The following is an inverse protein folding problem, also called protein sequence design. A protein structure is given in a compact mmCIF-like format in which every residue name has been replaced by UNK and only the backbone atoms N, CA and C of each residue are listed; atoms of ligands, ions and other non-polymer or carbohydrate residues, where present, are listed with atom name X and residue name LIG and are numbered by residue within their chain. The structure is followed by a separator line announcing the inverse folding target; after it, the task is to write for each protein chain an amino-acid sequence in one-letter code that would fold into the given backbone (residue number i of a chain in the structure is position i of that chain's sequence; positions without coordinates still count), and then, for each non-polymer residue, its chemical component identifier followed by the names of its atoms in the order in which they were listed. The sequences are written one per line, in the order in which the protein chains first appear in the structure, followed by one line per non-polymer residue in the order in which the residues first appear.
data_IF_927199176258
#
_entry.id   IF_927199176258
#
_cell.length_a   1.000
_cell.length_b   1.000
_cell.length_c   1.000
_cell.angle_alpha   90.00
_cell.angle_beta   90.00
_cell.angle_gamma   90.00
#
_symmetry.space_group_name_H-M   'P 1'
#
loop_
_entity.id
_entity.type
_entity.pdbx_description
1 polymer ?
#
# COMPACT_ATOMS: atom_id res chain seq x y z
N UNK A 1 -0.98 -23.99 -6.17
CA UNK A 1 0.36 -22.68 -6.05
C UNK A 1 -0.36 -21.59 -5.55
N UNK A 2 0.26 -21.10 -5.34
CA UNK A 2 -0.16 -19.82 -4.43
C UNK A 2 0.26 -19.07 -4.96
N UNK A 3 -0.87 -17.87 -4.99
CA UNK A 3 -1.07 -16.75 -5.69
C UNK A 3 -1.36 -15.29 -5.06
N UNK A 4 -0.78 -14.24 -5.03
CA UNK A 4 -0.92 -12.93 -4.86
C UNK A 4 -1.47 -11.64 -5.75
N UNK A 5 -2.21 -11.06 -5.44
CA UNK A 5 -2.51 -9.49 -6.23
C UNK A 5 -1.87 -8.59 -5.06
N UNK A 6 -1.77 -7.43 -6.37
CA UNK A 6 -1.17 -6.35 -5.81
C UNK A 6 -1.74 -5.35 -6.56
N UNK A 7 -2.23 -4.55 -5.47
CA UNK A 7 -2.85 -3.21 -5.98
C UNK A 7 -2.31 -2.18 -6.05
N UNK A 8 -1.93 -1.25 -7.25
CA UNK A 8 -0.89 -0.15 -7.21
C UNK A 8 -1.49 0.78 -7.68
N UNK A 9 -0.68 2.02 -7.18
CA UNK A 9 -1.61 3.17 -7.46
C UNK A 9 -1.28 3.89 -8.57
N UNK A 10 -2.20 4.22 -9.68
CA UNK A 10 -1.58 5.15 -10.52
C UNK A 10 -1.89 6.78 -10.46
N UNK A 11 -1.58 7.93 -9.40
CA UNK A 11 -0.68 8.70 -8.92
C UNK A 11 0.32 8.91 -8.39
N UNK A 12 1.12 7.72 -7.85
CA UNK A 12 2.52 7.71 -7.36
C UNK A 12 2.41 6.63 -6.15
N UNK A 13 3.02 5.47 -6.97
CA UNK A 13 3.30 4.38 -5.80
C UNK A 13 4.81 4.47 -5.41
N UNK A 14 5.53 4.00 -3.83
CA UNK A 14 6.80 3.85 -4.01
C UNK A 14 7.23 2.61 -4.60
N UNK A 15 7.87 2.90 -4.99
CA UNK A 15 9.00 1.82 -5.74
C UNK A 15 9.69 0.59 -5.57
N UNK A 16 10.17 1.31 -4.40
CA UNK A 16 11.05 -0.46 -2.91
C UNK A 16 9.80 -0.47 -2.89
N UNK A 17 8.45 -0.36 -2.07
CA UNK A 17 7.58 -1.17 -1.29
C UNK A 17 6.72 -1.74 -2.03
N UNK A 18 6.64 -1.62 -3.55
CA UNK A 18 5.95 -2.51 -4.44
C UNK A 18 6.43 -3.68 -5.09
N UNK A 19 8.28 -3.03 -5.46
CA UNK A 19 9.23 -4.10 -5.83
C UNK A 19 10.06 -5.20 -5.29
N UNK A 20 10.43 -4.86 -4.10
CA UNK A 20 10.65 -5.73 -3.22
C UNK A 20 9.99 -6.90 -2.79
N UNK A 21 8.86 -6.76 -2.30
CA UNK A 21 8.19 -7.51 -2.14
C UNK A 21 7.50 -8.40 -3.59
N UNK A 22 7.41 -7.88 -4.66
CA UNK A 22 6.76 -8.55 -5.47
C UNK A 22 8.51 -9.55 -6.35
N UNK A 23 8.95 -9.02 -5.95
CA UNK A 23 10.31 -9.81 -6.93
C UNK A 23 10.69 -11.02 -5.31
N UNK A 24 10.67 -10.45 -4.34
CA UNK A 24 10.49 -12.10 -3.34
C UNK A 24 9.51 -12.87 -3.75
N UNK A 25 8.53 -12.63 -3.74
CA UNK A 25 7.31 -13.39 -4.21
C UNK A 25 7.67 -14.27 -5.32
N UNK A 26 8.19 -13.33 -6.99
CA UNK A 26 8.53 -14.33 -7.90
C UNK A 26 9.88 -14.97 -7.86
N UNK A 27 10.84 -14.84 -6.84
CA UNK A 27 12.26 -15.70 -6.18
C UNK A 27 11.37 -17.19 -5.54
N UNK A 28 10.20 -16.71 -4.84
CA UNK A 28 9.44 -17.93 -4.43
C UNK A 28 8.80 -18.56 -5.02
N UNK A 29 8.41 -18.24 -6.22
CA UNK A 29 7.59 -19.07 -7.14
C UNK A 29 6.22 -18.70 -6.72
N UNK A 30 5.35 -17.71 -6.53
CA UNK A 30 4.49 -17.18 -6.40
C UNK A 30 4.28 -16.92 -7.92
N UNK A 31 2.42 -16.99 -8.33
CA UNK A 31 2.15 -16.46 -9.47
C UNK A 31 1.60 -15.04 -8.74
N UNK A 32 1.57 -14.02 -9.48
CA UNK A 32 1.80 -12.22 -9.39
C UNK A 32 0.88 -11.69 -10.41
N UNK A 33 -0.59 -11.15 -9.54
CA UNK A 33 -0.89 -10.20 -11.11
C UNK A 33 -0.93 -8.72 -10.08
N UNK A 34 -1.13 -7.92 -11.03
CA UNK A 34 -0.86 -6.52 -10.74
C UNK A 34 -2.53 -6.27 -11.05
N UNK A 35 -3.45 -5.28 -9.83
CA UNK A 35 -4.45 -4.70 -10.41
C UNK A 35 -4.19 -3.36 -10.29
N UNK A 36 -4.59 -1.93 -10.75
CA UNK A 36 -4.72 -0.76 -10.49
C UNK A 36 -6.34 -0.33 -10.65
N UNK A 37 -6.24 1.19 -10.30
CA UNK A 37 -8.04 1.70 -10.28
C UNK A 37 -8.83 1.50 -11.26
N UNK A 38 -8.21 1.66 -12.74
CA UNK A 38 -8.98 2.00 -14.04
C UNK A 38 -7.87 1.06 -14.70
N UNK A 39 -7.15 0.11 -14.26
CA UNK A 39 -6.38 -0.83 -15.11
C UNK A 39 -5.41 0.20 -16.48
N UNK A 40 -5.01 1.31 -15.97
CA UNK A 40 -3.89 1.96 -16.56
C UNK A 40 -2.40 1.81 -16.00
N UNK A 41 -1.70 1.79 -16.50
CA UNK A 41 0.24 1.72 -15.69
C UNK A 41 -0.18 2.26 -14.72
N UNK A 42 0.46 1.60 -13.32
CA UNK A 42 0.87 2.42 -12.21
C UNK A 42 1.82 3.98 -12.40
N UNK A 43 1.94 4.72 -11.94
CA UNK A 43 2.95 5.91 -11.68
C UNK A 43 3.49 5.54 -10.75
N UNK A 44 4.77 5.82 -11.24
CA UNK A 44 5.66 5.14 -9.96
C UNK A 44 6.73 7.18 -9.37
N UNK A 45 6.49 7.31 -7.87
CA UNK A 45 6.90 8.39 -7.30
C UNK A 45 8.27 8.38 -7.74
N UNK A 46 8.43 9.61 -8.20
CA UNK A 46 10.11 10.34 -8.97
C UNK A 46 10.75 10.62 -7.78
N UNK A 47 10.41 10.85 -6.21
CA UNK A 47 11.39 10.43 -5.35
C UNK A 47 11.63 9.06 -5.19
N UNK A 48 11.06 7.72 -5.25
CA UNK A 48 11.44 6.48 -4.88
C UNK A 48 12.05 6.15 -5.77
N UNK A 49 12.47 6.45 -7.25
CA UNK A 49 13.14 6.38 -8.20
C UNK A 49 14.89 7.19 -8.32
N UNK A 50 14.62 8.24 -7.76
CA UNK A 50 16.05 9.12 -6.87
C UNK A 50 17.23 8.53 -6.33
N UNK A 51 18.31 8.22 -6.95
CA UNK A 51 19.83 7.19 -6.40
C UNK A 51 19.92 8.36 -5.15
N UNK A 52 19.82 9.50 -5.23
CA UNK A 52 20.08 10.20 -3.66
C UNK A 52 19.09 9.89 -2.85
N UNK A 53 18.39 9.78 -3.30
CA UNK A 53 17.29 9.26 -2.04
C UNK A 53 16.63 8.05 -1.24
N UNK A 54 16.93 6.68 -2.44
CA UNK A 54 16.33 5.31 -2.07
C UNK A 54 18.10 4.66 -2.25
N UNK A 55 18.97 5.43 -3.13
CA UNK A 55 20.81 4.90 -3.45
C UNK A 55 20.33 4.00 -4.44
N UNK A 56 21.40 4.14 -5.41
CA UNK A 56 21.84 3.66 -6.83
C UNK A 56 21.00 1.74 -7.18
N UNK A 57 21.27 0.98 -5.85
CA UNK A 57 20.68 -0.03 -6.23
C UNK A 57 19.48 -0.49 -6.07
N UNK A 58 18.20 0.30 -5.31
CA UNK A 58 17.16 0.57 -5.32
C UNK A 58 16.43 0.99 -6.54
N UNK A 59 16.95 2.58 -6.51
CA UNK A 59 16.47 2.97 -7.93
C UNK A 59 16.70 2.24 -9.66
N UNK A 60 17.92 2.00 -9.69
CA UNK A 60 18.09 0.52 -10.72
C UNK A 60 16.98 -0.17 -11.45
N UNK A 61 16.84 -1.13 -9.78
CA UNK A 61 16.15 -2.13 -9.82
C UNK A 61 14.75 -1.98 -9.83
N UNK A 62 13.91 -0.40 -9.05
CA UNK A 62 12.38 -0.07 -9.51
C UNK A 62 12.65 0.35 -10.55
N UNK A 63 13.57 1.08 -11.81
CA UNK A 63 13.34 1.54 -13.22
C UNK A 63 13.28 -0.02 -14.12
N UNK A 64 14.11 -0.86 -13.56
CA UNK A 64 14.26 -2.15 -14.90
C UNK A 64 12.28 -2.98 -14.38
N UNK A 65 11.82 -2.78 -13.26
CA UNK A 65 10.84 -3.55 -13.19
C UNK A 65 9.61 -2.49 -13.81
N UNK A 66 9.74 -1.25 -13.39
CA UNK A 66 8.89 -0.40 -13.95
C UNK A 66 8.63 0.01 -14.98
N UNK A 67 9.90 -0.23 -16.29
CA UNK A 67 10.12 -0.35 -17.67
C UNK A 67 9.65 -1.49 -18.54
N UNK A 68 10.08 -2.53 -17.72
CA UNK A 68 10.05 -3.89 -18.23
C UNK A 68 9.30 -5.13 -17.88
N UNK A 69 8.39 -4.77 -16.87
CA UNK A 69 8.05 -5.60 -16.09
C UNK A 69 6.38 -5.89 -16.81
N UNK A 70 6.05 -6.75 -17.38
CA UNK A 70 4.24 -6.93 -18.62
C UNK A 70 3.48 -6.66 -17.36
N UNK A 71 3.32 -6.61 -16.27
CA UNK A 71 2.18 -6.74 -15.17
C UNK A 71 1.67 -5.41 -15.20
N UNK A 72 3.10 -4.16 -14.68
CA UNK A 72 2.86 -3.22 -14.81
C UNK A 72 2.65 -2.31 -15.94
N UNK A 73 2.66 -2.84 -17.22
CA UNK A 73 2.42 -2.16 -18.02
C UNK A 73 1.09 -2.64 -18.47
N UNK A 74 0.44 -3.52 -18.10
CA UNK A 74 -0.93 -3.99 -18.64
C UNK A 74 -1.61 -4.63 -17.30
N UNK A 75 -1.51 -3.83 -16.64
CA UNK A 75 -2.71 -4.39 -15.45
C UNK A 75 -3.93 -4.47 -15.70
N UNK A 76 -4.74 -5.40 -14.21
CA UNK A 76 -6.01 -5.04 -14.69
C UNK A 76 -6.73 -4.21 -13.97
N UNK A 77 -7.98 -3.38 -14.27
CA UNK A 77 -8.52 -2.74 -13.52
C UNK A 77 -9.49 -3.52 -12.17
N UNK A 78 -9.53 -2.68 -10.82
CA UNK A 78 -9.89 -3.62 -9.87
C UNK A 78 -11.09 -3.79 -10.01
N UNK A 79 -11.96 -3.30 -10.62
CA UNK A 79 -13.55 -3.82 -10.94
C UNK A 79 -13.88 -5.21 -11.36
N UNK A 80 -12.18 -5.27 -12.15
CA UNK A 80 -12.52 -7.22 -12.60
C UNK A 80 -12.05 -8.14 -11.63
N UNK A 81 -11.15 -7.76 -10.64
CA UNK A 81 -10.70 -8.71 -9.67
C UNK A 81 -11.69 -9.04 -8.42
N UNK A 82 -11.30 -10.28 -7.89
CA UNK A 82 -12.08 -10.94 -6.80
C UNK A 82 -10.81 -11.36 -5.59
N UNK A 83 -11.04 -10.98 -4.24
CA UNK A 83 -9.90 -11.84 -3.30
C UNK A 83 -10.02 -12.91 -3.32
N UNK A 84 -11.12 -13.72 -3.70
CA UNK A 84 -11.57 -15.54 -3.45
C UNK A 84 -10.51 -15.71 -4.60
N UNK A 85 -9.81 -15.15 -5.56
CA UNK A 85 -8.90 -15.58 -6.42
C UNK A 85 -7.47 -15.45 -6.20
N UNK A 86 -7.12 -14.75 -5.26
CA UNK A 86 -6.05 -14.92 -3.98
C UNK A 86 -5.57 -15.31 -2.81
N UNK A 87 -4.41 -15.69 -2.61
CA UNK A 87 -4.01 -16.41 -1.58
C UNK A 87 -3.56 -14.82 -0.59
N UNK A 88 -3.06 -14.19 -1.27
CA UNK A 88 -2.92 -12.64 -0.47
C UNK A 88 -2.81 -11.57 -1.54
N UNK A 89 -3.27 -10.44 -0.76
CA UNK A 89 -3.80 -8.72 -1.57
C UNK A 89 -2.51 -8.59 -0.90
N UNK A 90 -1.74 -7.34 -1.70
CA UNK A 90 -0.73 -6.27 -1.55
C UNK A 90 -1.00 -5.04 -1.82
N UNK A 91 -0.89 -4.48 -0.76
CA UNK A 91 -1.51 -2.69 -1.10
C UNK A 91 0.09 -2.28 -0.82
N UNK A 92 0.72 -2.11 -2.03
CA UNK A 92 2.32 -1.18 -1.56
C UNK A 92 1.92 0.37 -1.57
N UNK A 93 2.63 1.06 -0.50
CA UNK A 93 2.25 2.83 -0.45
C UNK A 93 2.70 3.66 -1.20
N UNK A 94 3.68 4.51 -1.28
CA UNK A 94 3.68 5.77 -1.72
C UNK A 94 1.97 7.04 -2.01
N UNK A 95 2.68 8.22 -1.56
CA UNK A 95 1.24 9.07 -1.55
C UNK A 95 0.59 9.28 -2.65
N UNK A 96 0.67 8.56 -3.55
CA UNK A 96 -0.66 8.44 -4.70
C UNK A 96 -1.58 7.83 -4.04
N UNK A 97 -1.60 6.93 -3.08
CA UNK A 97 -2.16 5.97 -2.66
C UNK A 97 -4.04 7.11 -2.11
N UNK A 98 -3.19 7.86 -1.55
CA UNK A 98 -4.37 9.03 -0.83
C UNK A 98 -5.16 9.46 -1.71
N UNK A 99 -5.33 9.49 -2.97
CA UNK A 99 -5.65 9.77 -4.25
C UNK A 99 -6.94 8.96 -4.94
N UNK A 100 -6.15 8.03 -5.23
CA UNK A 100 -6.61 6.87 -5.88
C UNK A 100 -6.77 5.34 -5.20
N UNK A 101 -6.12 5.20 -4.20
CA UNK A 101 -6.45 3.37 -3.46
C UNK A 101 -7.14 3.77 -1.97
N UNK A 102 -7.18 4.70 -1.46
CA UNK A 102 -7.66 4.64 0.00
C UNK A 102 -8.67 4.83 -0.16
N UNK A 103 -9.87 5.71 -1.20
CA UNK A 103 -11.19 5.87 -0.81
C UNK A 103 -11.84 5.16 -1.98
N UNK A 104 -10.98 4.47 -2.94
CA UNK A 104 -11.52 3.60 -3.97
C UNK A 104 -12.51 2.35 -3.72
N UNK A 105 -13.81 2.18 -4.19
CA UNK A 105 -14.63 1.30 -3.47
C UNK A 105 -14.22 -0.11 -3.90
N UNK A 106 -13.30 -0.06 -4.86
CA UNK A 106 -12.97 -1.63 -5.35
C UNK A 106 -12.18 -1.93 -4.54
N UNK A 107 -10.84 -1.34 -4.07
CA UNK A 107 -9.51 -1.53 -3.46
C UNK A 107 -10.35 -1.88 -2.11
N UNK A 108 -11.52 -1.08 -1.43
CA UNK A 108 -11.85 -1.53 0.01
C UNK A 108 -12.56 -2.53 0.43
N UNK A 109 -13.12 -2.90 -1.19
CA UNK A 109 -14.14 -4.30 -0.72
C UNK A 109 -12.63 -5.27 -1.34
N UNK A 110 -11.92 -5.58 -1.67
CA UNK A 110 -11.07 -6.57 -2.06
C UNK A 110 -10.00 -6.59 -0.83
N UNK A 111 -9.81 -5.93 0.04
CA UNK A 111 -9.15 -5.69 1.34
C UNK A 111 -10.11 -6.11 2.22
N UNK A 112 -11.80 -5.92 2.57
CA UNK A 112 -12.12 -6.48 3.58
C UNK A 112 -12.15 -7.86 3.20
N UNK A 113 -12.64 -8.22 1.69
CA UNK A 113 -12.89 -9.71 2.00
C UNK A 113 -11.75 -10.14 1.68
N UNK A 114 -10.34 -9.69 1.49
CA UNK A 114 -9.14 -10.57 2.22
C UNK A 114 -9.10 -10.98 3.66
N UNK A 115 -9.12 -10.06 4.23
CA UNK A 115 -9.06 -10.18 5.85
C UNK A 115 -10.39 -10.57 6.13
N UNK A 116 -11.68 -11.05 5.49
CA UNK A 116 -12.45 -11.59 6.01
C UNK A 116 -12.66 -13.14 5.96
N UNK A 117 -11.60 -13.62 4.34
CA UNK A 117 -11.22 -14.82 4.06
C UNK A 117 -11.00 -16.01 5.38
N UNK A 118 -11.42 -17.24 4.98
CA UNK A 118 -10.67 -18.58 6.08
C UNK A 118 -9.07 -18.43 5.79
N UNK A 119 -8.75 -18.42 4.42
CA UNK A 119 -7.40 -18.73 4.02
C UNK A 119 -6.68 -17.20 3.41
N UNK A 120 -7.12 -15.98 3.42
CA UNK A 120 -6.73 -14.63 2.71
C UNK A 120 -5.98 -14.01 3.85
N UNK A 121 -4.70 -13.72 3.72
CA UNK A 121 -4.04 -12.38 3.76
C UNK A 121 -4.41 -11.00 2.72
N UNK A 122 -4.25 -10.04 4.07
CA UNK A 122 -3.70 -8.36 3.68
C UNK A 122 -2.70 -8.34 4.14
N UNK A 123 -1.41 -7.69 2.53
CA UNK A 123 -0.21 -6.86 3.34
C UNK A 123 -0.45 -5.30 3.17
N UNK A 124 -0.52 -4.93 3.80
CA UNK A 124 -0.63 -3.27 3.52
C UNK A 124 0.41 -2.69 4.05
N UNK A 125 0.64 -1.39 2.99
CA UNK A 125 2.28 -0.94 3.98
C UNK A 125 2.26 0.80 3.83
N UNK A 126 2.51 1.63 4.65
CA UNK A 126 3.11 3.03 4.43
C UNK A 126 1.73 3.71 4.41
N UNK A 127 1.46 4.51 3.38
CA UNK A 127 0.20 5.22 2.95
C UNK A 127 -1.08 4.70 2.71
N UNK A 128 -0.01 3.38 1.83
CA UNK A 128 -1.91 2.41 1.74
C UNK A 128 -2.66 1.87 2.89
N UNK A 129 -1.99 2.37 4.31
CA UNK A 129 -2.08 1.88 5.39
C UNK A 129 -3.79 3.01 5.69
N UNK A 130 -4.16 3.59 4.93
CA UNK A 130 -4.88 5.00 5.02
C UNK A 130 -6.48 4.48 4.56
N UNK A 131 -6.32 3.00 4.14
CA UNK A 131 -7.54 2.86 3.40
C UNK A 131 -8.03 1.71 4.28
N UNK A 132 -7.42 1.59 5.51
CA UNK A 132 -8.42 0.77 6.76
C UNK A 132 -9.01 2.21 7.27
N UNK A 133 -8.90 2.98 7.49
CA UNK A 133 -9.56 4.34 8.05
C UNK A 133 -11.11 4.65 7.05
N UNK A 134 -11.27 3.57 5.91
CA UNK A 134 -12.31 3.87 5.28
C UNK A 134 -12.89 3.01 4.91
N UNK A 135 -12.33 2.05 4.49
CA UNK A 135 -13.02 0.42 4.90
C UNK A 135 -13.86 -0.46 5.97
N UNK A 136 -15.02 -0.94 5.44
CA UNK A 136 -15.66 -1.82 6.72
C UNK A 136 -15.90 -2.81 6.13
N UNK A 137 -16.50 -3.45 7.90
CA UNK A 137 -16.59 -4.98 7.52
C UNK A 137 -17.85 -5.53 6.87
N UNK A 138 -18.76 -6.32 6.71
CA UNK A 138 -20.14 -6.86 6.80
C UNK A 138 -20.90 -6.50 7.54
N UNK A 139 -20.80 -6.16 8.84
CA UNK A 139 -21.43 -5.29 9.69
C UNK A 139 -21.61 -4.24 9.76
N UNK A 140 -20.57 -3.80 8.67
CA UNK A 140 -20.91 -2.31 8.45
C UNK A 140 -20.00 -1.53 9.56
N UNK A 141 -19.04 -2.15 10.45
CA UNK A 141 -17.97 -1.70 11.79
C UNK A 141 -16.56 -1.28 11.03
N UNK A 142 -15.86 -0.19 11.30
CA UNK A 142 -14.65 -0.15 10.73
C UNK A 142 -13.51 -0.98 10.41
N UNK A 143 -13.06 -1.70 9.73
CA UNK A 143 -12.44 -3.15 9.66
C UNK A 143 -10.89 -2.85 10.32
N UNK A 144 -10.63 -2.15 10.71
CA UNK A 144 -9.94 -2.08 11.98
C UNK A 144 -10.19 -1.61 13.12
N UNK A 145 -11.05 -1.23 13.30
CA UNK A 145 -11.57 -0.73 14.70
C UNK A 145 -11.13 -2.08 15.51
N UNK A 146 -10.22 -1.57 17.00
CA UNK A 146 -9.42 -2.81 18.00
C UNK A 146 -8.38 -3.36 17.22
N UNK A 147 -8.33 -3.42 16.02
CA UNK A 147 -7.01 -4.18 15.63
C UNK A 147 -5.68 -3.19 15.51
N UNK A 148 -4.23 -4.34 16.31
CA UNK A 148 -3.17 -3.18 16.11
C UNK A 148 -3.12 -3.19 14.60
N UNK A 149 -2.61 -1.54 14.48
CA UNK A 149 -1.69 -1.73 13.32
C UNK A 149 -0.66 -1.08 13.02
N UNK A 150 0.17 -0.75 12.26
CA UNK A 150 1.00 0.30 11.62
C UNK A 150 1.26 1.10 10.65
N UNK A 151 1.94 1.91 10.20
CA UNK A 151 1.89 2.49 8.89
C UNK A 151 2.63 4.12 9.04
N UNK A 152 2.48 4.82 8.09
CA UNK A 152 3.45 6.10 8.07
C UNK A 152 2.98 6.98 8.89
N UNK A 153 3.71 7.88 10.00
CA UNK A 153 3.25 8.25 11.02
C UNK A 153 3.44 9.85 10.76
N UNK A 154 2.50 10.45 11.50
CA UNK A 154 2.15 11.96 11.14
C UNK A 154 3.69 12.81 11.62
N UNK A 155 4.20 12.13 12.40
CA UNK A 155 5.80 13.31 12.69
C UNK A 155 5.88 12.88 11.11
N UNK A 156 6.72 12.18 10.57
CA UNK A 156 7.49 12.01 9.21
C UNK A 156 6.68 12.63 8.25
N UNK A 157 5.55 12.70 8.07
CA UNK A 157 4.27 13.50 7.32
C UNK A 157 5.02 14.88 7.49
N UNK A 158 4.67 15.22 8.71
CA UNK A 158 4.84 16.95 8.93
C UNK A 158 6.42 17.19 8.51
N UNK A 159 7.47 16.66 8.36
CA UNK A 159 8.59 16.76 7.72
C UNK A 159 8.49 16.56 5.89
N UNK A 160 7.64 16.31 5.37
CA UNK A 160 7.30 16.28 3.89
C UNK A 160 6.44 17.45 3.69
N UNK A 161 5.68 17.66 4.57
CA UNK A 161 4.64 18.87 4.13
C UNK A 161 5.36 20.01 4.25
N UNK A 162 4.29 20.93 3.49
CA UNK A 162 4.67 22.40 4.08
C UNK A 162 3.43 22.81 5.27
N UNK A 163 3.58 24.39 5.68
CA UNK A 163 2.69 24.83 6.29
C UNK A 163 1.49 24.93 6.04
N UNK A 164 1.44 24.42 4.75
CA UNK A 164 0.03 24.64 4.28
C UNK A 164 -0.46 23.11 4.09
N UNK A 165 0.07 22.04 4.17
CA UNK A 165 -0.24 20.83 3.94
C UNK A 165 0.02 20.02 2.58
N UNK A 166 1.27 20.87 2.00
CA UNK A 166 1.12 20.74 0.43
C UNK A 166 1.99 19.89 0.66
N UNK A 167 2.37 19.40 -0.49
CA UNK A 167 3.38 18.02 -1.42
C UNK A 167 4.30 18.90 -1.67
N UNK A 168 5.93 18.58 -1.97
CA UNK A 168 6.54 19.10 -3.01
C UNK A 168 5.77 19.48 -4.34
N UNK A 169 5.24 18.57 -5.27
CA UNK A 169 4.44 18.91 -6.27
C UNK A 169 3.51 19.72 -6.02
N UNK A 170 3.29 20.68 -4.84
CA UNK A 170 2.17 21.64 -5.21
C UNK A 170 0.73 21.04 -4.14
N UNK A 171 0.35 19.73 -4.57
CA UNK A 171 -1.27 19.18 -3.91
C UNK A 171 -1.17 18.99 -2.40
N UNK A 172 -2.28 19.80 -2.40
CA UNK A 172 -2.80 19.21 -0.90
C UNK A 172 -3.14 17.98 -0.73
N UNK A 173 -2.13 17.30 0.34
CA UNK A 173 -2.33 16.44 0.90
C UNK A 173 -4.05 16.01 1.42
N UNK A 174 -4.66 15.17 1.03
CA UNK A 174 -5.90 14.54 1.26
C UNK A 174 -6.17 14.36 3.18
N UNK A 175 -5.67 13.54 3.63
CA UNK A 175 -5.40 12.70 4.74
C UNK A 175 -3.76 12.60 5.21
N UNK A 176 -4.12 12.40 6.46
CA UNK A 176 -2.95 12.25 7.11
C UNK A 176 -3.61 10.15 7.49
N UNK A 177 -2.35 9.46 7.03
CA UNK A 177 -2.65 8.06 7.65
C UNK A 177 -3.17 7.76 9.24
N UNK A 178 -2.49 8.43 10.41
CA UNK A 178 -2.11 7.91 11.37
C UNK A 178 -3.76 8.26 11.98
N UNK A 179 -4.24 9.75 11.83
CA UNK A 179 -5.27 10.02 11.57
C UNK A 179 -6.56 9.86 11.57
N UNK A 180 -6.59 9.06 10.08
CA UNK A 180 -7.47 7.92 9.89
C UNK A 180 -7.62 6.95 10.64
N UNK A 181 -6.67 6.27 10.17
CA UNK A 181 -6.95 5.14 11.15
C UNK A 181 -7.04 5.04 12.92
N UNK A 182 -6.49 5.88 13.19
CA UNK A 182 -7.20 6.21 14.82
C UNK A 182 -8.64 6.51 14.69
N UNK A 183 -8.96 7.49 13.55
CA UNK A 183 -10.04 7.81 14.22
C UNK A 183 -11.43 6.67 13.49
N UNK A 184 -11.04 5.86 12.75
CA UNK A 184 -11.74 4.20 12.48
C UNK A 184 -11.41 3.27 14.00
N UNK A 185 -10.80 3.97 14.67
CA UNK A 185 -10.67 2.86 16.07
C UNK A 185 -9.41 1.64 15.99
N UNK A 186 -8.59 2.18 15.41
CA UNK A 186 -7.10 1.33 14.88
C UNK A 186 -6.21 1.60 16.32
N UNK A 187 -5.74 0.53 16.55
CA UNK A 187 -5.07 0.91 18.06
C UNK A 187 -3.31 0.82 16.86
N UNK A 188 -2.69 1.99 17.29
CA UNK A 188 -1.53 2.54 16.02
C UNK A 188 -0.55 2.25 16.96
N UNK A 189 0.49 1.85 16.48
CA UNK A 189 1.78 1.49 17.22
C UNK A 189 2.58 3.01 16.72
N UNK A 190 2.43 3.40 17.97
CA UNK A 190 3.13 5.07 18.08
C UNK A 190 5.01 5.29 18.02
N UNK A 191 5.06 3.66 18.12
CA UNK A 191 6.50 3.63 18.75
C UNK A 191 7.58 3.80 17.87
N UNK A 192 8.31 5.19 17.30
CA UNK A 192 9.12 6.13 16.43
C UNK A 192 10.75 5.40 16.65
N UNK A 193 11.01 4.71 17.21
CA UNK A 193 12.28 4.29 17.61
C UNK A 193 12.81 3.48 16.53
N UNK A 194 12.30 3.00 15.40
CA UNK A 194 12.90 2.26 14.18
C UNK A 194 12.14 2.72 13.30
N UNK A 195 13.10 2.55 12.48
CA UNK A 195 12.34 2.70 10.80
C UNK A 195 11.41 1.65 10.26
N UNK A 196 11.93 0.36 10.91
CA UNK A 196 11.20 -0.96 10.74
C UNK A 196 10.33 -1.49 11.47
N UNK A 197 8.81 -1.41 11.19
CA UNK A 197 7.89 -1.70 12.05
C UNK A 197 6.79 -2.46 11.25
N UNK A 198 6.55 -3.94 11.43
CA UNK A 198 5.25 -4.55 10.81
C UNK A 198 4.27 -4.74 12.07
N UNK A 199 3.29 -4.90 11.84
CA UNK A 199 2.35 -5.39 13.07
C UNK A 199 1.61 -6.51 12.20
N UNK A 200 0.88 -8.01 13.13
CA UNK A 200 0.36 -8.80 12.38
C UNK A 200 -0.67 -8.88 13.29
N UNK A 201 -1.81 -8.58 12.66
CA UNK A 201 -3.20 -8.65 13.44
C UNK A 201 -4.29 -10.01 12.92
N UNK A 202 -3.88 -11.22 12.70
CA UNK A 202 -4.78 -12.25 12.21
C UNK A 202 -4.34 -11.81 10.90
N UNK A 203 -5.40 -11.55 9.80
CA UNK A 203 -4.96 -12.32 8.13
C UNK A 203 -4.75 -10.35 7.98
N UNK A 204 -4.10 -9.42 8.55
CA UNK A 204 -3.99 -8.65 8.07
C UNK A 204 -2.63 -7.74 8.98
N UNK A 205 -2.05 -7.74 7.90
CA UNK A 205 -0.10 -7.16 7.79
C UNK A 205 -0.34 -5.83 7.52
N UNK A 206 0.49 -4.90 8.48
CA UNK A 206 0.65 -3.50 8.42
C UNK A 206 2.09 -3.39 8.55
N UNK A 207 2.73 -2.79 7.25
CA UNK A 207 4.21 -2.29 7.80
C UNK A 207 4.15 -0.49 7.39
N UNK A 208 5.28 -0.34 8.20
CA UNK A 208 5.67 1.45 8.77
C UNK A 208 5.59 2.45 6.72
N UNK A 209 6.66 1.76 6.25
CA UNK A 209 7.24 2.30 5.27
C UNK A 209 8.63 1.22 4.51
N UNK A 210 9.29 1.70 3.68
CA UNK A 210 10.28 0.87 2.82
C UNK A 210 11.16 0.23 3.39
N UNK A 211 11.91 0.47 4.49
CA UNK A 211 12.67 -0.27 5.50
C UNK A 211 11.98 -1.93 6.13
N UNK A 212 10.21 -1.44 5.81
CA UNK A 212 9.58 -2.71 6.44
C UNK A 212 8.99 -3.71 5.32
N UNK A 213 9.54 -3.27 4.43
CA UNK A 213 8.47 -3.66 2.99
C UNK A 213 9.88 -4.86 2.53
#
# INVERSE_FOLDING_TARGET
MTNALFVVSEEGYWGEECIEPLSTLDEAGVDVAVATPTGNPPVVDERSVDPDTVGEGISEKVLDYDNNDERLADPEPLASVSADDYDAVVFPGGHGTEWDINTDRHARQLLADAVAGDEGTALVVCHAVGILGFTRNETGEFLVDGRDVTGFPNEWEEDIVDDNDLMPDGRKLPNFVEDEVIAAGGNWDAELDSETSVTVDGDLVTARGPESS
#
